data_IF_467147890492
#
_entry.id   IF_467147890492
#
_cell.length_a   1.000
_cell.length_b   1.000
_cell.length_c   1.000
_cell.angle_alpha   90.00
_cell.angle_beta   90.00
_cell.angle_gamma   90.00
#
_symmetry.space_group_name_H-M   'P 1'
#
loop_
_entity.id
_entity.type
_entity.pdbx_description
1 polymer ?
#
# COMPACT_ATOMS: atom_id res chain seq x y z
N UNK A 1 22.02 -2.81 -2.87
CA UNK A 1 20.55 -2.97 -2.34
C UNK A 1 19.81 -2.26 -3.39
N UNK A 2 18.12 -2.34 -3.86
CA UNK A 2 17.49 -2.03 -4.23
C UNK A 2 17.01 -1.02 -3.31
N UNK A 3 16.58 0.25 -3.86
CA UNK A 3 15.90 1.34 -2.91
C UNK A 3 14.96 1.53 -3.22
N UNK A 4 13.91 0.86 -2.48
CA UNK A 4 11.97 1.83 -3.37
C UNK A 4 11.44 0.00 -3.70
N UNK A 5 10.41 0.22 -4.09
CA UNK A 5 9.72 -0.63 -5.01
C UNK A 5 8.28 0.21 -4.89
N UNK A 6 8.10 1.24 -5.61
CA UNK A 6 6.97 1.67 -6.22
C UNK A 6 7.46 2.65 -7.25
N UNK A 7 6.67 2.71 -8.23
CA UNK A 7 7.13 3.34 -9.32
C UNK A 7 6.10 3.55 -10.44
N UNK A 8 6.14 5.05 -11.33
CA UNK A 8 5.19 5.13 -12.20
C UNK A 8 5.85 5.83 -13.56
N UNK A 9 5.94 5.74 -14.46
CA UNK A 9 6.42 6.12 -15.79
C UNK A 9 5.68 4.70 -17.17
N UNK A 10 6.76 5.72 -17.62
CA UNK A 10 6.18 5.41 -19.46
C UNK A 10 7.15 3.88 -19.73
N UNK A 11 6.58 3.22 -20.72
CA UNK A 11 7.64 2.19 -21.12
C UNK A 11 8.17 2.24 -22.47
N UNK A 12 9.29 2.38 -22.12
CA UNK A 12 10.17 3.03 -23.50
C UNK A 12 10.77 1.61 -24.51
N UNK A 13 10.48 0.05 -23.82
CA UNK A 13 11.31 -0.76 -24.34
C UNK A 13 9.86 -2.08 -23.76
N UNK A 14 9.77 -3.36 -24.73
CA UNK A 14 9.03 -4.36 -24.19
C UNK A 14 10.04 -5.41 -24.43
N UNK A 15 10.14 -6.47 -23.58
CA UNK A 15 10.63 -7.63 -23.88
C UNK A 15 10.28 -8.73 -25.01
N UNK A 16 10.57 -9.67 -25.39
CA UNK A 16 10.42 -10.51 -26.38
C UNK A 16 9.24 -11.41 -25.95
N UNK A 17 8.10 -11.66 -26.32
CA UNK A 17 7.05 -11.98 -26.30
C UNK A 17 6.07 -11.63 -25.14
N UNK A 18 6.47 -9.67 -24.98
CA UNK A 18 5.41 -8.96 -24.63
C UNK A 18 4.27 -8.76 -25.28
N UNK A 19 2.82 -8.76 -25.13
CA UNK A 19 2.01 -8.25 -25.75
C UNK A 19 0.83 -7.69 -25.29
N UNK A 20 1.23 -7.00 -23.75
CA UNK A 20 -0.01 -7.07 -23.20
C UNK A 20 0.90 -5.18 -23.31
N UNK A 21 2.09 -4.88 -23.28
CA UNK A 21 2.44 -3.95 -23.26
C UNK A 21 2.65 -3.16 -24.60
N UNK A 22 2.75 -1.82 -24.59
CA UNK A 22 3.58 -1.21 -26.02
C UNK A 22 4.70 -0.10 -25.91
N UNK A 23 5.48 0.26 -26.28
CA UNK A 23 6.18 1.44 -26.12
C UNK A 23 5.32 2.63 -26.35
N UNK A 24 5.38 3.40 -25.12
CA UNK A 24 4.68 5.12 -24.88
C UNK A 24 3.48 4.73 -23.62
N UNK A 25 3.20 3.47 -23.59
CA UNK A 25 2.24 2.76 -22.58
C UNK A 25 2.55 3.80 -21.03
N UNK A 26 1.73 4.49 -20.43
CA UNK A 26 2.00 5.02 -18.89
C UNK A 26 1.53 3.45 -17.66
N UNK A 27 2.33 3.26 -17.41
CA UNK A 27 2.67 2.29 -16.44
C UNK A 27 2.66 2.57 -14.82
N UNK A 28 2.24 1.65 -13.84
CA UNK A 28 2.77 1.41 -12.68
C UNK A 28 4.08 0.30 -12.35
N UNK A 29 4.16 0.23 -11.73
CA UNK A 29 5.36 -1.05 -10.95
C UNK A 29 5.96 -1.10 -10.06
N UNK A 30 6.48 -2.26 -10.07
CA UNK A 30 7.38 -2.42 -8.41
C UNK A 30 9.00 -2.21 -8.66
N UNK A 31 8.96 -1.50 -9.55
CA UNK A 31 10.54 -1.15 -10.37
C UNK A 31 11.09 -0.13 -8.94
N UNK A 32 12.38 0.03 -8.60
CA UNK A 32 13.05 0.39 -7.63
C UNK A 32 13.27 2.25 -7.90
N UNK A 33 13.93 2.61 -6.97
CA UNK A 33 14.63 4.35 -7.27
C UNK A 33 15.59 4.12 -8.05
N UNK A 34 14.91 3.80 -9.56
CA UNK A 34 16.00 4.63 -10.40
C UNK A 34 15.39 5.19 -12.19
N UNK A 35 15.93 5.53 -12.91
CA UNK A 35 15.59 6.17 -13.89
C UNK A 35 14.59 5.26 -15.35
N UNK A 36 15.46 4.07 -15.10
CA UNK A 36 14.96 3.38 -16.30
C UNK A 36 14.87 1.79 -14.90
N UNK A 37 13.81 1.10 -15.00
CA UNK A 37 13.64 -0.36 -14.76
C UNK A 37 13.20 -1.31 -15.35
N UNK A 38 13.89 -2.53 -15.02
CA UNK A 38 13.13 -3.86 -15.95
C UNK A 38 11.84 -4.46 -15.14
N UNK A 39 10.99 -4.22 -15.08
CA UNK A 39 9.99 -5.82 -14.54
C UNK A 39 9.28 -6.16 -15.16
N UNK A 40 8.84 -7.45 -14.28
CA UNK A 40 8.00 -8.59 -15.25
C UNK A 40 6.64 -8.30 -15.47
N UNK A 41 6.28 -8.67 -16.42
CA UNK A 41 4.86 -7.96 -16.95
C UNK A 41 3.82 -8.06 -15.75
N UNK A 42 3.79 -9.14 -15.33
CA UNK A 42 2.95 -9.82 -13.91
C UNK A 42 2.87 -8.37 -12.68
N UNK A 43 3.98 -7.43 -12.64
CA UNK A 43 4.63 -6.69 -11.87
C UNK A 43 4.33 -5.30 -12.55
N UNK A 44 3.61 -4.89 -13.36
CA UNK A 44 3.01 -3.76 -14.36
C UNK A 44 1.81 -3.64 -14.57
N UNK A 45 1.15 -2.56 -14.60
CA UNK A 45 -0.27 -2.52 -14.55
C UNK A 45 -0.36 -1.13 -15.29
N UNK A 46 -1.00 -0.65 -16.11
CA UNK A 46 -1.64 0.65 -17.23
C UNK A 46 -1.83 1.58 -16.41
N UNK A 47 -1.87 2.47 -16.72
CA UNK A 47 -2.52 3.78 -15.77
C UNK A 47 -3.21 4.49 -17.35
N UNK A 48 -4.74 5.15 -16.63
CA UNK A 48 -5.17 5.63 -17.08
C UNK A 48 -4.81 7.23 -17.75
N UNK A 49 -5.06 7.78 -18.78
CA UNK A 49 -4.44 9.47 -18.89
C UNK A 49 -5.11 9.82 -18.04
N UNK A 50 -5.92 10.30 -17.51
CA UNK A 50 -6.27 11.09 -16.35
C UNK A 50 -6.05 11.00 -14.91
N UNK A 51 -5.04 9.95 -14.83
CA UNK A 51 -4.31 9.95 -13.43
C UNK A 51 -3.55 10.52 -13.06
N UNK A 52 -3.52 11.11 -12.53
CA UNK A 52 -1.82 12.03 -11.72
C UNK A 52 -0.99 10.84 -11.86
N UNK A 53 0.19 11.01 -12.41
CA UNK A 53 1.29 10.10 -12.25
C UNK A 53 2.11 10.28 -10.73
N UNK A 54 1.72 11.24 -9.44
CA UNK A 54 2.49 11.01 -8.67
C UNK A 54 1.43 10.51 -7.44
N UNK A 55 -0.29 10.22 -8.11
CA UNK A 55 -1.11 9.38 -7.15
C UNK A 55 -0.50 7.71 -7.69
N UNK A 56 -0.34 8.00 -8.87
CA UNK A 56 0.46 6.40 -9.54
C UNK A 56 1.38 5.69 -9.19
N UNK A 57 2.24 6.52 -8.34
CA UNK A 57 3.34 5.91 -7.97
C UNK A 57 3.17 5.14 -6.58
N UNK A 58 2.27 5.47 -5.40
CA UNK A 58 1.66 5.09 -5.11
C UNK A 58 0.86 3.54 -5.01
N UNK A 59 1.04 3.28 -6.71
CA UNK A 59 0.19 1.69 -6.47
C UNK A 59 0.74 0.77 -5.81
N UNK A 60 1.96 0.18 -5.50
CA UNK A 60 2.10 -0.90 -4.77
C UNK A 60 2.30 -0.52 -3.56
N UNK A 61 2.22 0.68 -2.67
CA UNK A 61 1.88 0.48 -0.87
C UNK A 61 0.37 0.51 -1.17
N UNK A 62 -0.32 0.83 -2.34
CA UNK A 62 -1.85 0.60 -2.55
C UNK A 62 -2.19 -0.28 -2.23
N UNK A 63 -1.51 -1.29 -2.96
CA UNK A 63 -1.85 -2.59 -3.24
C UNK A 63 -1.43 -3.40 -2.18
N UNK A 64 -0.63 -3.13 -1.08
CA UNK A 64 -0.39 -3.45 0.10
C UNK A 64 -1.52 -3.48 0.81
N UNK A 65 -2.52 -2.27 1.13
CA UNK A 65 -3.16 -1.79 1.73
C UNK A 65 -4.54 -2.80 1.39
N UNK A 66 -4.78 -2.24 0.55
CA UNK A 66 -6.00 -3.08 -0.55
C UNK A 66 -6.31 -4.38 -0.21
N UNK A 67 -4.70 -5.01 -0.20
CA UNK A 67 -4.72 -6.94 -0.20
C UNK A 67 -5.54 -6.82 1.32
N UNK A 68 -4.59 -5.71 2.86
CA UNK A 68 -4.82 -6.13 3.99
C UNK A 68 -6.20 -5.36 4.27
N UNK A 69 -7.37 -4.70 3.97
CA UNK A 69 -8.72 -4.54 3.48
C UNK A 69 -9.46 -5.58 2.78
N UNK A 70 -9.01 -6.50 1.75
CA UNK A 70 -9.73 -7.52 1.44
C UNK A 70 -9.77 -8.43 2.22
N UNK A 71 -8.47 -9.09 2.99
CA UNK A 71 -8.42 -9.88 4.60
C UNK A 71 -9.69 -9.64 5.24
N UNK A 72 -9.76 -8.16 5.34
CA UNK A 72 -10.47 -8.10 6.61
C UNK A 72 -12.00 -7.91 6.60
N UNK A 73 -12.12 -8.53 5.49
CA UNK A 73 -13.58 -8.76 4.76
C UNK A 73 -14.25 -8.17 5.14
N UNK A 74 -14.07 -6.41 5.27
CA UNK A 74 -15.12 -5.45 5.69
C UNK A 74 -16.12 -5.37 4.48
N UNK A 75 -17.36 -4.70 4.86
CA UNK A 75 -18.12 -4.75 3.80
C UNK A 75 -18.96 -3.24 4.12
N UNK A 76 -19.63 -2.55 2.91
CA UNK A 76 -20.70 -1.53 3.78
C UNK A 76 -20.84 -1.36 4.99
N UNK A 77 -20.93 0.37 5.77
CA UNK A 77 -21.11 0.17 6.76
C UNK A 77 -20.46 -0.60 7.80
N UNK A 78 -19.44 -1.74 7.66
CA UNK A 78 -18.46 -1.48 9.23
C UNK A 78 -17.71 -0.82 9.46
N UNK A 79 -17.70 -0.88 10.99
CA UNK A 79 -16.89 -0.21 11.67
C UNK A 79 -15.10 -0.15 11.47
N UNK A 80 -14.50 0.14 11.00
CA UNK A 80 -12.83 0.09 10.91
C UNK A 80 -11.72 0.88 11.33
N UNK A 81 -11.26 -0.03 12.55
CA UNK A 81 -10.18 1.13 12.95
C UNK A 81 -8.81 0.87 12.63
N UNK A 82 -8.17 1.82 12.05
CA UNK A 82 -6.77 1.63 11.50
C UNK A 82 -5.58 2.56 12.96
N UNK A 83 -4.83 1.42 13.19
CA UNK A 83 -3.66 1.28 13.84
C UNK A 83 -2.62 1.71 13.55
N UNK A 84 -1.69 2.92 13.68
CA UNK A 84 -0.65 3.62 12.85
C UNK A 84 -1.40 4.17 11.50
N UNK A 85 -0.97 5.53 11.38
CA UNK A 85 -0.87 6.48 10.10
C UNK A 85 -0.15 6.98 9.72
N UNK A 86 1.00 6.01 9.46
CA UNK A 86 1.70 5.92 7.97
C UNK A 86 1.24 6.03 6.76
N UNK A 87 2.39 6.06 5.69
CA UNK A 87 1.45 6.17 4.31
C UNK A 87 0.62 4.58 3.89
N UNK A 88 0.89 3.62 4.27
CA UNK A 88 -0.35 2.12 4.64
C UNK A 88 -1.53 2.58 4.97
N UNK A 89 -1.01 3.05 6.55
CA UNK A 89 -2.17 3.39 7.30
C UNK A 89 -3.42 4.65 6.72
N UNK A 90 -2.81 5.75 6.25
CA UNK A 90 -3.65 6.72 5.25
C UNK A 90 -4.28 6.10 3.93
N UNK A 91 -3.45 4.91 3.66
CA UNK A 91 -4.04 4.42 2.13
C UNK A 91 -5.09 3.29 2.50
N UNK A 92 -4.83 2.61 3.92
CA UNK A 92 -5.61 1.85 4.16
C UNK A 92 -7.49 2.17 4.30
N UNK A 93 -7.08 4.17 5.26
CA UNK A 93 -8.41 4.60 5.62
C UNK A 93 -9.06 4.81 3.95
N UNK A 94 -8.36 5.57 3.23
CA UNK A 94 -8.83 5.80 1.82
C UNK A 94 -9.73 5.05 1.45
N UNK A 95 -9.06 3.72 0.99
CA UNK A 95 -9.59 2.34 0.68
C UNK A 95 -11.15 1.64 1.05
N UNK A 96 -11.04 2.24 2.52
CA UNK A 96 -11.99 1.75 3.33
C UNK A 96 -13.24 2.92 3.42
N UNK A 97 -13.10 3.67 3.54
CA UNK A 97 -13.69 4.73 2.75
C UNK A 97 -14.66 4.49 1.46
N UNK A 98 -13.79 4.33 1.05
CA UNK A 98 -14.01 4.19 -0.45
C UNK A 98 -15.20 3.42 -0.95
N UNK A 99 -14.45 2.22 -0.03
CA UNK A 99 -15.65 1.28 0.21
C UNK A 99 -17.12 1.29 0.64
N UNK A 100 -17.01 2.79 1.85
CA UNK A 100 -18.67 2.76 2.40
C UNK A 100 -18.70 2.37 4.19
N UNK A 101 -17.08 2.05 4.67
CA UNK A 101 -17.11 1.47 5.99
C UNK A 101 -16.78 2.78 6.76
N UNK A 102 -17.14 3.19 8.30
CA UNK A 102 -16.99 3.96 9.46
C UNK A 102 -15.66 3.99 9.34
N UNK A 103 -14.44 4.80 9.24
CA UNK A 103 -13.54 4.42 9.38
C UNK A 103 -12.51 5.40 10.49
N UNK A 104 -11.82 5.12 11.49
CA UNK A 104 -10.96 5.50 12.52
C UNK A 104 -9.78 5.23 12.67
N UNK A 105 -8.80 6.49 12.64
CA UNK A 105 -7.57 6.31 12.64
C UNK A 105 -7.20 6.88 13.83
N UNK A 106 -5.90 5.53 14.44
CA UNK A 106 -5.14 6.23 15.64
C UNK A 106 -3.68 6.22 15.59
N UNK A 107 -2.95 7.43 15.78
CA UNK A 107 -1.23 7.06 15.89
C UNK A 107 -1.22 7.99 16.84
N UNK A 108 0.03 8.04 17.84
CA UNK A 108 0.30 9.21 18.79
C UNK A 108 1.25 9.99 18.28
N UNK A 109 1.47 10.03 16.79
CA UNK A 109 2.07 10.79 16.19
C UNK A 109 1.23 12.15 15.77
N UNK A 110 0.64 13.35 16.18
CA UNK A 110 0.16 14.06 15.76
C UNK A 110 0.25 14.67 14.37
N UNK A 111 1.27 14.46 13.82
CA UNK A 111 1.59 15.22 12.69
C UNK A 111 1.29 13.78 11.40
N UNK A 112 0.42 12.82 11.84
CA UNK A 112 0.49 11.80 10.75
C UNK A 112 -1.09 11.66 11.37
N UNK A 113 -2.14 12.29 12.06
CA UNK A 113 -3.07 12.40 12.39
C UNK A 113 -4.23 13.49 11.61
N UNK A 114 -3.36 14.65 11.41
CA UNK A 114 -4.11 15.24 10.49
C UNK A 114 -4.55 15.13 9.49
N UNK A 115 -4.45 14.43 8.49
CA UNK A 115 -4.95 13.89 7.44
C UNK A 115 -6.35 13.56 7.25
N UNK A 116 -6.79 13.50 8.17
CA UNK A 116 -8.89 13.08 8.23
C UNK A 116 -8.89 13.49 9.92
N UNK A 117 -10.50 13.62 9.59
CA UNK A 117 -11.70 14.44 10.46
C UNK A 117 -11.47 13.35 11.82
N UNK A 118 -11.42 11.95 11.52
CA UNK A 118 -12.05 10.71 12.44
C UNK A 118 -10.75 10.10 13.04
N UNK A 119 -9.44 11.10 12.78
CA UNK A 119 -7.89 10.86 13.14
C UNK A 119 -7.77 11.22 14.43
N UNK A 120 -7.12 10.62 15.97
CA UNK A 120 -6.96 10.65 17.00
C UNK A 120 -5.51 10.40 17.69
N UNK A 121 -4.81 10.54 18.14
CA UNK A 121 -3.48 10.44 18.63
C UNK A 121 -3.83 9.49 19.97
N UNK A 122 -5.19 9.02 20.53
CA UNK A 122 -4.76 8.35 21.35
C UNK A 122 -6.49 7.74 21.29
N UNK A 123 -6.60 6.68 21.70
CA UNK A 123 -8.04 5.29 22.07
C UNK A 123 -9.16 6.12 22.84
N UNK A 124 -8.39 7.04 23.79
CA UNK A 124 -9.00 7.54 24.73
C UNK A 124 -9.83 9.01 24.60
N UNK A 125 -9.38 9.44 23.01
CA UNK A 125 -9.99 10.97 22.69
C UNK A 125 -11.07 10.32 21.77
N UNK A 126 -11.39 8.88 21.93
CA UNK A 126 -12.94 8.33 20.95
C UNK A 126 -13.52 7.33 21.91
N UNK A 127 -14.47 7.32 21.71
CA UNK A 127 -15.52 6.57 21.93
C UNK A 127 -15.82 5.24 20.84
N UNK A 128 -14.89 3.63 21.26
CA UNK A 128 -14.74 3.16 20.31
C UNK A 128 -15.37 1.75 20.70
N UNK A 129 -16.78 1.52 20.19
CA UNK A 129 -17.63 0.71 20.55
C UNK A 129 -18.10 -0.15 19.11
N UNK A 130 -18.44 -1.29 19.45
CA UNK A 130 -18.51 -2.54 18.61
C UNK A 130 -17.49 -2.19 16.96
N UNK A 131 -16.14 -2.22 17.12
CA UNK A 131 -15.18 -2.57 15.89
C UNK A 131 -15.54 -3.94 15.65
N UNK A 132 -15.74 -3.74 14.34
CA UNK A 132 -15.87 -4.62 13.34
C UNK A 132 -14.60 -5.26 13.24
N UNK A 133 -13.38 -4.39 12.53
CA UNK A 133 -12.40 -4.79 12.25
C UNK A 133 -11.19 -3.53 12.58
N UNK A 134 -9.87 -4.65 13.02
CA UNK A 134 -8.75 -3.46 13.74
C UNK A 134 -7.86 -3.75 12.66
N UNK A 135 -6.85 -3.03 11.49
CA UNK A 135 -6.42 -3.10 10.69
C UNK A 135 -4.87 -2.42 11.50
N UNK A 136 -3.79 -3.47 11.69
CA UNK A 136 -2.68 -2.72 11.93
C UNK A 136 -1.41 -2.28 10.95
N UNK A 137 -1.31 -1.30 10.99
CA UNK A 137 -0.26 -0.56 10.06
C UNK A 137 1.19 -0.61 10.67
N UNK A 138 1.18 -0.14 11.77
CA UNK A 138 2.05 0.35 12.94
C UNK A 138 3.40 -0.68 12.31
N UNK A 139 4.45 -0.23 12.50
CA UNK A 139 5.90 -0.87 12.78
C UNK A 139 6.37 -0.65 14.02
N UNK A 140 7.16 -0.97 14.86
CA UNK A 140 6.65 -1.21 16.12
C UNK A 140 7.36 -1.99 17.55
N UNK A 141 8.64 -2.44 18.01
CA UNK A 141 8.87 -3.24 18.67
C UNK A 141 8.00 -3.51 19.74
N UNK A 142 6.98 -2.67 20.30
CA UNK A 142 6.44 -2.71 20.84
C UNK A 142 4.80 -3.29 20.79
N UNK A 143 4.02 -4.14 21.60
CA UNK A 143 3.05 -5.19 21.65
C UNK A 143 1.46 -3.82 21.66
N UNK A 144 2.19 -3.27 22.13
CA UNK A 144 0.58 -2.11 22.38
C UNK A 144 -0.43 -2.26 21.49
N UNK A 145 0.12 -2.17 20.02
CA UNK A 145 -1.07 -2.14 18.43
C UNK A 145 -1.83 -3.27 18.91
N UNK A 146 -1.46 -4.48 19.07
CA UNK A 146 -2.47 -5.93 19.20
C UNK A 146 -3.09 -5.97 20.46
N UNK A 147 -2.50 -5.18 21.31
CA UNK A 147 -3.45 -5.10 22.90
C UNK A 147 -4.29 -4.38 22.70
N UNK A 148 -4.23 -3.52 22.21
CA UNK A 148 -4.89 -2.07 21.74
C UNK A 148 -6.83 -3.11 21.05
N UNK A 149 -5.70 -3.62 19.80
CA UNK A 149 -7.02 -4.35 19.05
C UNK A 149 -7.44 -5.20 19.70
N UNK A 150 -7.01 -5.96 19.91
CA UNK A 150 -7.89 -7.37 20.92
C UNK A 150 -9.01 -6.32 22.07
N UNK A 151 -8.44 -4.89 22.74
CA UNK A 151 -9.04 -4.17 23.70
C UNK A 151 -10.28 -3.36 22.94
N UNK A 152 -10.48 -3.28 21.67
CA UNK A 152 -11.64 -2.20 21.22
C UNK A 152 -12.42 -3.06 20.26
N UNK A 153 -11.79 -4.42 19.83
CA UNK A 153 -12.46 -4.97 18.84
C UNK A 153 -13.64 -5.65 19.20
N UNK A 154 -15.22 -5.67 18.47
CA UNK A 154 -16.43 -6.68 19.23
C UNK A 154 -15.81 -8.01 19.35
N UNK A 155 -17.01 -8.98 19.72
CA UNK A 155 -17.28 -10.32 19.75
C UNK A 155 -17.02 -10.75 18.04
N UNK A 156 -16.18 -11.75 17.56
CA UNK A 156 -15.95 -12.25 16.39
C UNK A 156 -15.46 -11.12 15.35
N UNK A 157 -14.85 -10.26 16.00
CA UNK A 157 -14.17 -9.16 14.96
C UNK A 157 -12.57 -10.04 14.32
N UNK A 158 -12.18 -9.46 13.15
CA UNK A 158 -11.45 -9.19 12.50
C UNK A 158 -10.16 -8.39 13.06
N UNK A 159 -9.73 -9.31 13.06
CA UNK A 159 -7.59 -8.13 13.51
C UNK A 159 -6.91 -8.56 12.23
N UNK A 160 -6.19 -8.05 11.26
CA UNK A 160 -5.46 -7.70 10.14
C UNK A 160 -4.10 -6.96 10.26
N UNK A 161 -2.88 -7.76 10.43
CA UNK A 161 -1.66 -6.97 10.70
C UNK A 161 -1.02 -6.94 9.03
N UNK A 162 -0.58 -5.71 8.93
CA UNK A 162 -0.31 -5.46 7.86
C UNK A 162 1.20 -4.85 8.24
N UNK A 163 1.35 -4.28 9.42
CA UNK A 163 2.85 -3.10 9.23
C UNK A 163 3.36 -4.51 10.03
N UNK A 164 5.01 -4.22 10.86
CA UNK A 164 6.01 -4.86 11.34
C UNK A 164 5.27 -4.72 12.77
N UNK A 165 5.00 -5.56 13.85
CA UNK A 165 4.91 -5.32 15.00
C UNK A 165 4.91 -7.14 15.61
N UNK A 166 4.89 -6.73 16.99
CA UNK A 166 5.54 -8.15 17.83
C UNK A 166 3.70 -8.89 18.12
N UNK A 167 3.66 -10.20 18.05
CA UNK A 167 2.50 -10.80 18.17
C UNK A 167 2.65 -11.44 19.36
N UNK A 168 2.63 -11.10 20.62
CA UNK A 168 2.54 -11.17 21.85
C UNK A 168 1.40 -11.27 22.16
N UNK A 169 0.45 -12.51 21.53
CA UNK A 169 -0.76 -13.04 22.10
C UNK A 169 -1.47 -13.18 23.13
N UNK A 170 -2.52 -13.04 23.83
CA UNK A 170 -3.30 -13.80 24.88
C UNK A 170 -3.97 -15.09 24.37
N UNK A 171 -4.02 -15.87 24.82
CA UNK A 171 -5.19 -16.85 24.11
C UNK A 171 -6.24 -16.63 24.96
N UNK A 172 -6.84 -15.56 26.08
CA UNK A 172 -7.99 -15.44 26.98
C UNK A 172 -8.49 -14.09 25.86
N UNK A 173 -7.82 -13.66 25.87
CA UNK A 173 -8.34 -12.38 25.31
C UNK A 173 -8.90 -12.69 23.19
N UNK A 174 -8.66 -13.47 22.75
CA UNK A 174 -8.98 -14.00 21.30
C UNK A 174 -10.16 -15.36 21.68
N UNK A 175 -10.11 -16.14 22.48
CA UNK A 175 -10.87 -17.12 23.08
C UNK A 175 -12.08 -16.48 23.56
N UNK A 176 -12.45 -15.28 24.17
CA UNK A 176 -13.85 -14.66 25.26
C UNK A 176 -14.31 -13.72 24.00
N UNK A 177 -13.60 -13.36 22.99
CA UNK A 177 -14.45 -12.56 21.71
C UNK A 177 -14.37 -13.87 20.66
N UNK A 178 -13.73 -14.38 20.76
CA UNK A 178 -13.66 -15.70 19.04
C UNK A 178 -13.10 -14.34 18.44
N UNK A 179 -12.21 -14.05 18.15
CA UNK A 179 -11.30 -13.19 17.94
C UNK A 179 -10.51 -13.74 15.95
N UNK A 180 -10.24 -13.12 15.41
CA UNK A 180 -9.80 -13.80 14.22
C UNK A 180 -8.66 -12.48 14.19
N UNK A 181 -7.29 -13.88 13.97
CA UNK A 181 -5.97 -12.73 13.59
C UNK A 181 -5.77 -13.25 12.33
N UNK A 182 -4.78 -12.06 11.17
CA UNK A 182 -5.00 -12.21 10.08
C UNK A 182 -3.15 -11.82 9.84
N UNK A 183 -2.51 -12.12 9.43
CA UNK A 183 -1.30 -11.62 8.86
C UNK A 183 -1.42 -11.06 7.07
N UNK A 184 -1.24 -10.33 6.81
CA UNK A 184 -1.24 -9.46 5.21
C UNK A 184 -0.02 -9.98 4.65
N UNK A 185 0.55 -10.56 3.52
CA UNK A 185 1.70 -11.10 3.28
C UNK A 185 1.84 -9.87 1.80
N UNK A 186 2.70 -8.58 2.08
CA UNK A 186 2.71 -7.94 1.13
C UNK A 186 1.53 -7.34 0.01
N UNK A 187 1.54 -7.08 -1.04
CA UNK A 187 0.23 -7.00 -1.90
C UNK A 187 -0.42 -7.97 -2.52
N UNK A 188 -0.57 -9.29 -1.77
CA UNK A 188 -1.26 -10.35 -2.23
C UNK A 188 -0.49 -11.44 -3.23
N UNK A 189 -1.40 -12.69 -3.42
CA UNK A 189 -1.13 -13.93 -4.12
C UNK A 189 -0.57 -13.12 -5.49
N UNK A 190 0.55 -14.26 -5.50
CA UNK A 190 1.69 -14.04 -6.28
C UNK A 190 2.99 -13.63 -5.92
N UNK A 191 2.92 -12.81 -4.55
CA UNK A 191 3.90 -12.55 -4.35
C UNK A 191 4.73 -13.28 -3.57
N UNK A 192 6.59 -13.31 -4.56
CA UNK A 192 7.28 -14.81 -3.97
C UNK A 192 7.19 -15.65 -4.85
N UNK A 193 6.02 -15.98 -5.69
CA UNK A 193 5.76 -17.05 -6.82
C UNK A 193 6.38 -16.62 -7.82
N UNK A 194 7.85 -16.92 -8.70
CA UNK A 194 8.93 -17.36 -8.97
C UNK A 194 7.83 -17.82 -10.75
N UNK A 195 7.03 -18.36 -10.47
CA UNK A 195 6.06 -18.81 -11.48
C UNK A 195 5.38 -17.43 -12.05
N UNK A 196 4.83 -16.83 -11.60
CA UNK A 196 3.94 -15.83 -11.25
C UNK A 196 4.83 -14.37 -11.35
N UNK A 197 5.76 -14.16 -10.93
CA UNK A 197 6.27 -12.59 -11.09
C UNK A 197 7.92 -12.89 -11.88
N UNK A 198 8.46 -14.06 -12.62
CA UNK A 198 9.10 -14.19 -13.55
C UNK A 198 8.81 -14.92 -14.34
N UNK A 199 7.99 -15.66 -14.77
CA UNK A 199 8.07 -16.24 -15.51
C UNK A 199 6.48 -15.99 -16.64
N UNK A 200 5.45 -15.19 -15.63
CA UNK A 200 4.38 -14.77 -16.55
C UNK A 200 3.44 -15.94 -15.87
N UNK A 201 3.48 -16.24 -15.65
CA UNK A 201 2.15 -17.35 -15.14
C UNK A 201 1.60 -16.83 -14.47
N UNK A 202 0.42 -16.47 -14.74
CA UNK A 202 -1.19 -16.13 -14.29
C UNK A 202 -1.75 -17.36 -13.14
N UNK A 203 -2.12 -17.13 -12.23
CA UNK A 203 -3.44 -18.11 -12.17
C UNK A 203 -4.42 -17.88 -12.15
N UNK A 204 -5.75 -19.17 -12.43
CA UNK A 204 -6.90 -19.22 -12.59
C UNK A 204 -7.42 -18.25 -12.09
N UNK A 205 -8.38 -17.28 -12.55
CA UNK A 205 -9.23 -16.47 -11.75
C UNK A 205 -10.49 -16.91 -11.14
N UNK A 206 -10.79 -17.89 -11.22
CA UNK A 206 -11.58 -18.94 -10.33
C UNK A 206 -11.12 -19.13 -9.19
N UNK A 207 -10.16 -19.74 -8.82
CA UNK A 207 -9.30 -19.52 -7.75
C UNK A 207 -8.56 -18.53 -7.16
N UNK A 208 -7.97 -17.85 -7.85
CA UNK A 208 -7.22 -16.32 -7.31
C UNK A 208 -8.19 -15.33 -7.61
N UNK A 209 -8.96 -14.80 -7.25
CA UNK A 209 -9.22 -13.22 -7.68
C UNK A 209 -8.47 -12.49 -7.71
N UNK A 210 -8.04 -12.10 -6.77
CA UNK A 210 -7.17 -11.02 -6.52
C UNK A 210 -5.57 -11.61 -6.30
N UNK A 211 -5.01 -11.30 -7.19
CA UNK A 211 -3.12 -11.61 -7.43
C UNK A 211 -2.81 -10.12 -7.39
N UNK A 212 -1.26 -9.96 -6.93
CA UNK A 212 -0.69 -8.62 -6.90
C UNK A 212 -0.98 -7.83 -8.20
N UNK A 213 -0.98 -8.67 -9.53
CA UNK A 213 -1.40 -8.03 -10.27
C UNK A 213 -2.62 -6.99 -10.08
N UNK A 214 -3.77 -7.54 -10.35
CA UNK A 214 -4.94 -7.37 -10.30
C UNK A 214 -5.63 -6.52 -9.12
N UNK A 215 -4.40 -6.42 -8.04
CA UNK A 215 -4.86 -5.55 -7.19
C UNK A 215 -4.00 -4.09 -7.39
N UNK A 216 -2.86 -4.00 -8.62
CA UNK A 216 -2.48 -2.70 -9.26
C UNK A 216 -3.44 -2.12 -10.26
N UNK A 217 -4.22 -2.93 -10.77
CA UNK A 217 -5.43 -2.64 -11.51
C UNK A 217 -6.38 -2.25 -10.88
N UNK A 218 -7.04 -2.59 -9.65
CA UNK A 218 -7.59 -2.22 -9.39
C UNK A 218 -7.59 -0.82 -8.69
N UNK A 219 -6.23 -0.89 -7.86
CA UNK A 219 -5.72 0.80 -7.10
C UNK A 219 -5.83 1.65 -8.52
N UNK A 220 -5.48 1.17 -9.34
CA UNK A 220 -5.08 2.20 -10.64
C UNK A 220 -6.58 2.15 -11.20
N UNK A 221 -7.63 1.75 -11.08
CA UNK A 221 -8.63 1.76 -11.36
C UNK A 221 -9.71 2.39 -10.52
N UNK A 222 -9.31 2.61 -9.17
CA UNK A 222 -9.91 3.83 -8.13
C UNK A 222 -9.45 5.21 -7.96
N UNK A 223 -8.10 5.19 -8.62
CA UNK A 223 -7.57 6.75 -8.87
C UNK A 223 -8.11 7.20 -10.15
N UNK A 224 -8.40 6.59 -10.97
CA UNK A 224 -8.70 7.10 -12.41
C UNK A 224 -10.47 7.84 -12.18
N UNK A 225 -11.13 6.85 -11.87
CA UNK A 225 -12.39 7.15 -11.10
C UNK A 225 -12.35 8.70 -10.01
N UNK A 226 -11.40 8.23 -9.66
CA UNK A 226 -11.28 9.96 -8.67
C UNK A 226 -11.90 9.08 -7.20
N UNK A 227 -12.43 7.91 -6.85
CA UNK A 227 -12.70 7.32 -5.99
C UNK A 227 -11.84 7.62 -4.68
N UNK A 228 -10.83 7.93 -4.71
CA UNK A 228 -9.64 8.07 -3.40
C UNK A 228 -8.67 9.02 -4.64
N UNK A 229 -8.17 9.90 -3.65
CA UNK A 229 -7.25 11.09 -3.82
C UNK A 229 -5.95 11.15 -2.95
N UNK A 230 -4.81 11.27 -3.32
CA UNK A 230 -4.12 11.15 -2.35
C UNK A 230 -2.74 12.22 -2.55
N UNK A 231 -3.08 13.21 -3.32
CA UNK A 231 -2.13 14.66 -3.66
C UNK A 231 -1.21 14.96 -2.54
N UNK A 232 -2.66 14.98 -1.02
CA UNK A 232 -2.50 15.42 0.21
C UNK A 232 -1.66 15.15 1.20
N UNK A 233 -1.78 13.44 0.69
CA UNK A 233 -0.15 12.50 1.25
C UNK A 233 1.54 12.53 0.47
N UNK A 234 0.97 13.18 -0.51
CA UNK A 234 2.39 13.96 -1.05
C UNK A 234 3.08 15.29 -0.16
N UNK A 235 4.33 14.88 0.91
CA UNK A 235 4.53 15.87 1.32
C UNK A 235 5.48 16.85 0.78
N UNK A 236 6.27 15.90 -0.38
CA UNK A 236 7.31 16.72 -1.33
C UNK A 236 7.62 16.08 -2.76
N UNK A 237 7.58 16.95 -3.36
CA UNK A 237 8.32 16.15 -4.98
C UNK A 237 9.56 17.12 -5.25
N UNK A 238 10.33 15.75 -5.25
CA UNK A 238 11.89 16.28 -5.22
C UNK A 238 12.87 15.62 -7.05
N UNK A 239 13.34 16.49 -7.61
CA UNK A 239 14.51 15.37 -8.08
C UNK A 239 15.13 14.75 -7.71
N UNK A 240 15.79 13.53 -8.63
CA UNK A 240 16.13 12.27 -8.23
C UNK A 240 17.33 12.59 -7.54
N UNK A 241 18.18 13.70 -8.58
CA UNK A 241 19.79 13.99 -8.54
C UNK A 241 19.88 14.64 -6.45
N UNK A 242 19.13 15.32 -6.00
CA UNK A 242 18.74 15.32 -4.38
C UNK A 242 17.95 14.29 -3.67
N UNK A 243 18.18 12.87 -3.89
CA UNK A 243 17.15 11.88 -3.26
C UNK A 243 18.20 11.74 -1.76
N UNK A 244 19.76 11.91 -2.07
CA UNK A 244 20.10 11.81 -0.79
C UNK A 244 19.57 12.42 0.27
N UNK A 245 19.46 13.45 0.25
CA UNK A 245 18.84 14.84 1.29
C UNK A 245 17.38 14.19 1.93
N UNK A 246 16.84 13.52 0.80
CA UNK A 246 15.82 13.04 1.29
C UNK A 246 15.42 11.47 2.80
N UNK A 247 16.88 10.95 2.29
CA UNK A 247 16.85 9.63 3.50
C UNK A 247 17.23 10.60 4.90
N UNK A 248 18.11 11.49 4.46
CA UNK A 248 18.34 12.34 5.71
C UNK A 248 17.54 12.81 6.74
N UNK A 249 16.02 13.24 5.79
CA UNK A 249 15.08 13.71 6.52
C UNK A 249 13.93 13.05 7.36
N UNK A 250 14.54 11.21 6.80
CA UNK A 250 13.70 10.29 7.82
C UNK A 250 14.36 9.92 8.67
N UNK A 251 15.44 10.60 9.37
CA UNK A 251 16.33 10.12 10.38
C UNK A 251 15.52 11.29 11.20
N UNK A 252 15.37 12.73 10.87
CA UNK A 252 14.75 13.57 11.52
C UNK A 252 13.62 13.71 12.80
N UNK A 253 13.66 14.01 13.73
CA UNK A 253 11.78 14.36 14.61
C UNK A 253 10.87 14.28 13.63
N UNK A 254 10.80 15.20 12.99
CA UNK A 254 9.38 15.57 11.90
C UNK A 254 9.94 14.82 10.43
N UNK A 255 9.14 13.78 10.66
CA UNK A 255 9.49 12.94 9.12
C UNK A 255 8.15 13.35 8.19
N UNK A 256 8.98 13.46 6.76
CA UNK A 256 7.78 13.72 5.94
C UNK A 256 7.34 12.04 6.10
N UNK A 257 5.47 12.43 5.87
CA UNK A 257 4.98 10.94 5.42
C UNK A 257 5.44 10.77 3.97
N UNK A 258 5.54 11.13 3.39
CA UNK A 258 5.86 10.35 2.03
C UNK A 258 6.94 11.49 0.66
N UNK A 259 7.63 11.19 -0.02
CA UNK A 259 8.23 11.96 -0.88
C UNK A 259 8.28 10.87 -2.32
N UNK A 260 8.02 12.06 -3.44
CA UNK A 260 8.05 11.53 -4.41
C UNK A 260 8.96 12.01 -5.62
N UNK A 261 9.79 11.02 -5.94
CA UNK A 261 10.93 11.22 -7.10
C UNK A 261 10.67 11.14 -8.05
N UNK A 262 11.16 12.49 -8.55
CA UNK A 262 10.91 12.93 -10.07
C UNK A 262 12.21 12.50 -11.04
N UNK A 263 12.19 11.74 -12.19
CA UNK A 263 13.29 11.97 -13.02
C UNK A 263 13.14 12.75 -13.79
N UNK A 264 14.11 12.99 -14.73
CA UNK A 264 14.58 13.75 -15.87
C UNK A 264 14.01 12.93 -17.39
N UNK A 265 12.86 12.88 -17.80
CA UNK A 265 12.39 12.39 -19.02
C UNK A 265 12.73 12.72 -20.07
N UNK A 266 13.12 14.16 -19.95
CA UNK A 266 13.73 14.61 -21.36
C UNK A 266 15.32 14.26 -21.98
N UNK A 267 16.04 12.98 -21.32
CA UNK A 267 17.44 12.60 -21.19
C UNK A 267 17.28 11.61 -22.49
N UNK A 268 17.79 11.68 -23.58
CA UNK A 268 17.72 10.38 -24.24
C UNK A 268 18.45 8.96 -23.47
N UNK A 269 17.78 7.87 -23.49
CA UNK A 269 18.38 6.32 -22.53
C UNK A 269 19.16 6.46 -23.05
N UNK A 270 20.51 6.48 -22.56
CA UNK A 270 22.06 5.93 -22.53
C UNK A 270 21.88 4.39 -22.11
N UNK A 271 20.91 3.44 -22.72
CA UNK A 271 20.95 2.11 -22.26
C UNK A 271 21.32 1.47 -23.29
N UNK A 272 22.60 0.56 -22.81
CA UNK A 272 22.65 -0.55 -23.81
C UNK A 272 22.16 -1.45 -23.52
N UNK A 273 21.08 -1.84 -23.75
CA UNK A 273 20.73 -3.34 -23.09
C UNK A 273 21.36 -4.41 -23.73
N UNK A 274 22.17 -5.42 -22.95
CA UNK A 274 22.84 -6.39 -23.21
C UNK A 274 21.54 -7.65 -23.48
N UNK A 275 21.36 -8.01 -24.87
CA UNK A 275 20.49 -9.06 -24.83
C UNK A 275 20.82 -10.54 -24.64
N UNK A 276 21.03 -10.68 -23.37
CA UNK A 276 21.66 -11.54 -22.98
C UNK A 276 20.39 -12.25 -21.49
N UNK A 277 19.07 -12.17 -22.51
CA UNK A 277 18.61 -13.11 -21.70
C UNK A 277 17.40 -14.64 -22.44
#
# INVERSE_FOLDING_TARGET
>A
LQLGYSSAGEVVKVGKGVSSYHVGDKVVSNGGHAEYVVVSENLCSRIDENTDIKEAAFTVLGSIALHGLRLSETSLGSKVVVVGLGVIGHLVCRLAEAQGSEVIGIDPDPERSKYGDNFFTSVDDVELKDVDTVIITAATSSNEPIELATKIARNKAKIVVIGDIPLNISRNDFYYKELELVVSKSYGPGRYDKQYEALGNDYPIEYVRWTENRNFEAFTKLLSQKQIHLLDLVSEVIAFEDAPSVYEKFDDEIKPLSVVLRYNIDAEPKIEIENDL
#
